data_IF_796166975647
#
_entry.id   IF_796166975647
#
_cell.length_a   1.000
_cell.length_b   1.000
_cell.length_c   1.000
_cell.angle_alpha   90.00
_cell.angle_beta   90.00
_cell.angle_gamma   90.00
#
_symmetry.space_group_name_H-M   'P 1'
#
loop_
_entity.id
_entity.type
_entity.pdbx_description
1 polymer ?
#
# COMPACT_ATOMS: atom_id res chain seq x y z
N UNK A 1 1.50 -14.29 -5.68
CA UNK A 1 0.67 -13.92 -4.56
C UNK A 1 -0.63 -14.58 -4.04
N UNK A 2 -0.59 -15.46 -2.39
CA UNK A 2 -2.47 -15.75 -2.57
C UNK A 2 -2.92 -15.19 -2.05
N UNK A 3 -4.09 -15.40 -1.25
CA UNK A 3 -5.06 -14.78 -0.77
C UNK A 3 -4.98 -15.02 0.61
N UNK A 4 -4.28 -16.23 0.61
CA UNK A 4 -4.14 -16.83 2.15
C UNK A 4 -2.76 -16.43 2.85
N UNK A 5 -1.89 -15.98 1.94
CA UNK A 5 -0.79 -14.83 2.49
C UNK A 5 -1.19 -13.57 3.12
N UNK A 6 -2.08 -13.31 2.77
CA UNK A 6 -2.90 -11.69 3.23
C UNK A 6 -2.69 -11.81 5.07
N UNK A 7 -3.54 -12.66 6.24
CA UNK A 7 -3.29 -12.52 7.37
C UNK A 7 -1.99 -12.02 7.73
N UNK A 8 -0.90 -13.49 7.16
CA UNK A 8 0.69 -12.97 7.49
C UNK A 8 1.02 -11.51 7.26
N UNK A 9 1.04 -10.88 6.38
CA UNK A 9 1.66 -9.87 5.37
C UNK A 9 0.92 -9.00 6.63
N UNK A 10 -0.10 -8.80 6.93
CA UNK A 10 -0.90 -8.37 8.03
C UNK A 10 -0.22 -8.33 9.39
N UNK A 11 -0.35 -9.45 9.68
CA UNK A 11 0.46 -9.79 11.47
C UNK A 11 2.09 -9.23 11.24
N UNK A 12 2.71 -9.31 10.04
CA UNK A 12 4.18 -8.80 10.32
C UNK A 12 4.05 -7.29 10.05
N UNK A 13 3.09 -6.37 8.80
CA UNK A 13 3.43 -5.10 9.32
C UNK A 13 2.84 -4.57 10.75
N UNK A 14 1.77 -5.47 11.70
CA UNK A 14 0.96 -4.51 13.14
C UNK A 14 2.93 -4.74 13.43
N UNK A 15 3.75 -5.77 13.49
CA UNK A 15 4.96 -5.51 14.16
C UNK A 15 6.10 -4.65 13.56
N UNK A 16 5.41 -3.99 12.49
CA UNK A 16 6.81 -2.95 11.82
C UNK A 16 7.01 -1.77 12.54
N UNK A 17 7.54 -0.94 11.74
CA UNK A 17 7.82 -0.11 12.65
C UNK A 17 6.69 1.29 12.03
N UNK A 18 6.74 2.49 12.17
CA UNK A 18 5.93 3.38 12.03
C UNK A 18 5.48 3.78 10.67
N UNK A 19 6.55 3.77 10.43
CA UNK A 19 6.70 3.90 8.49
C UNK A 19 7.07 2.38 7.95
N UNK A 20 6.57 1.46 7.03
CA UNK A 20 6.72 1.00 6.02
C UNK A 20 6.77 1.04 4.72
N UNK A 21 7.81 0.65 3.82
CA UNK A 21 7.65 0.40 2.51
C UNK A 21 7.60 -0.85 2.09
N UNK A 22 6.56 -1.01 0.69
CA UNK A 22 5.87 -2.01 0.63
C UNK A 22 6.60 -2.30 -1.27
N UNK A 23 7.64 -2.59 -1.53
CA UNK A 23 7.98 -2.73 -3.17
C UNK A 23 7.13 -3.80 -3.79
N UNK A 24 6.50 -3.47 -4.84
CA UNK A 24 5.66 -4.45 -5.67
C UNK A 24 6.64 -4.19 -6.86
N UNK A 25 7.94 -3.56 -7.46
CA UNK A 25 8.45 -3.45 -8.54
C UNK A 25 8.63 -5.12 -8.92
N UNK A 26 8.74 -6.02 -7.94
CA UNK A 26 9.01 -7.24 -8.10
C UNK A 26 7.91 -7.86 -8.53
N UNK A 27 6.40 -7.63 -8.32
CA UNK A 27 5.82 -8.21 -9.21
C UNK A 27 5.11 -8.53 -10.68
N UNK A 28 5.26 -9.88 -11.12
CA UNK A 28 5.08 -9.92 -12.54
C UNK A 28 4.02 -10.42 -12.88
N UNK A 29 3.12 -9.71 -12.34
CA UNK A 29 1.74 -10.19 -12.24
C UNK A 29 0.54 -9.07 -10.94
N UNK A 30 -0.04 -8.56 -11.92
CA UNK A 30 -0.87 -8.36 -10.89
C UNK A 30 -2.29 -8.83 -11.06
N UNK A 31 -3.07 -8.89 -10.08
CA UNK A 31 -4.59 -8.93 -10.03
C UNK A 31 -5.51 -8.68 -8.77
N UNK A 32 -6.90 -9.41 -9.04
CA UNK A 32 -7.57 -8.80 -7.74
C UNK A 32 -6.74 -9.04 -6.28
N UNK A 33 -5.93 -9.83 -6.15
CA UNK A 33 -5.55 -11.02 -5.22
C UNK A 33 -4.64 -9.93 -4.26
N UNK A 34 -3.71 -9.68 -5.35
CA UNK A 34 -2.39 -8.30 -4.64
C UNK A 34 -3.64 -7.15 -4.38
N UNK A 35 -4.43 -6.94 -5.96
CA UNK A 35 -5.13 -5.13 -4.64
C UNK A 35 -5.78 -5.50 -3.22
N UNK A 36 -6.50 -6.74 -3.42
CA UNK A 36 -7.28 -6.61 -2.00
C UNK A 36 -5.95 -6.89 -1.06
N UNK A 37 -4.85 -7.46 -0.94
CA UNK A 37 -3.79 -7.62 0.00
C UNK A 37 -3.20 -6.05 0.17
N UNK A 38 -3.10 -5.53 -0.79
CA UNK A 38 -2.34 -3.80 -0.78
C UNK A 38 -3.81 -3.25 -0.18
N UNK A 39 -5.04 -3.38 -0.24
CA UNK A 39 -5.86 -3.02 0.58
C UNK A 39 -6.26 -3.29 1.74
N UNK A 40 -5.86 -4.54 2.83
CA UNK A 40 -5.83 -5.13 3.84
C UNK A 40 -4.49 -4.12 4.38
N UNK A 41 -3.33 -4.15 3.64
CA UNK A 41 -2.35 -3.65 4.37
C UNK A 41 -2.50 -2.29 4.69
N UNK A 42 -2.65 -1.61 3.43
CA UNK A 42 -3.45 -0.11 4.46
C UNK A 42 -4.16 0.34 5.13
N UNK A 43 -5.38 -0.82 4.97
CA UNK A 43 -6.46 -0.45 6.11
C UNK A 43 -6.30 -1.22 7.59
N UNK A 44 -5.17 -2.18 7.66
CA UNK A 44 -3.99 -2.26 9.20
C UNK A 44 -3.23 -1.22 9.13
N UNK A 45 -2.68 -0.06 8.56
CA UNK A 45 -1.46 0.49 8.45
C UNK A 45 -2.73 1.66 9.36
N UNK A 46 -3.16 1.92 8.90
CA UNK A 46 -4.43 3.26 8.87
C UNK A 46 -4.85 2.88 10.08
N UNK A 47 -5.31 1.88 10.34
CA UNK A 47 -5.74 1.28 11.98
C UNK A 47 -4.88 1.39 13.33
N UNK A 48 -3.44 1.12 12.90
CA UNK A 48 -2.35 1.12 13.69
C UNK A 48 -1.52 2.46 13.71
N UNK A 49 -2.22 3.35 13.07
CA UNK A 49 -1.43 4.66 12.82
C UNK A 49 -0.25 4.72 12.32
N UNK A 50 0.32 3.64 11.34
CA UNK A 50 1.31 3.72 10.66
C UNK A 50 1.65 3.67 9.14
N UNK A 51 2.11 4.75 8.57
CA UNK A 51 1.98 5.07 7.36
C UNK A 51 2.89 3.75 6.38
N UNK A 52 2.65 3.32 5.40
CA UNK A 52 2.35 2.32 4.70
C UNK A 52 2.89 3.42 2.83
N UNK A 53 3.75 2.72 2.45
CA UNK A 53 4.36 3.83 1.38
C UNK A 53 4.53 2.66 0.34
N UNK A 54 3.55 2.38 -0.51
CA UNK A 54 4.05 1.32 -1.88
C UNK A 54 4.55 1.88 -2.79
N UNK A 55 5.80 1.66 -3.22
CA UNK A 55 6.79 1.78 -4.18
C UNK A 55 6.59 0.51 -5.59
N UNK A 56 7.41 1.02 -6.54
CA UNK A 56 7.51 0.13 -7.65
C UNK A 56 6.45 -0.01 -8.51
N UNK A 57 5.12 0.89 -8.44
CA UNK A 57 4.43 0.58 -8.99
C UNK A 57 4.22 0.85 -10.36
N UNK A 58 3.83 -0.37 -11.22
CA UNK A 58 3.96 -0.29 -12.72
C UNK A 58 2.93 0.10 -13.83
N UNK A 59 2.61 0.62 -14.70
CA UNK A 59 1.81 1.10 -15.46
C UNK A 59 0.50 0.41 -15.22
N UNK A 60 0.38 -0.96 -15.19
CA UNK A 60 -0.25 -2.47 -15.15
C UNK A 60 -1.24 -2.07 -14.15
N UNK A 61 -0.39 -2.09 -12.58
CA UNK A 61 -1.10 -1.81 -11.63
C UNK A 61 -1.98 -0.32 -11.49
N UNK A 62 -1.31 0.39 -11.92
CA UNK A 62 -2.01 2.26 -12.32
C UNK A 62 -3.87 1.86 -12.31
N UNK A 63 -3.07 1.39 -13.44
CA UNK A 63 -4.55 1.27 -14.61
C UNK A 63 -5.57 0.02 -13.62
N UNK A 64 -5.01 -0.79 -13.24
CA UNK A 64 -5.77 -1.83 -12.76
C UNK A 64 -6.54 -1.50 -10.95
N UNK A 65 -5.91 -0.56 -10.53
CA UNK A 65 -6.16 0.18 -9.18
C UNK A 65 -7.19 1.61 -9.99
N UNK A 66 -6.52 2.25 -11.15
CA UNK A 66 -7.77 3.01 -11.32
C UNK A 66 -8.93 2.59 -11.77
N UNK A 67 -9.31 1.14 -12.83
CA UNK A 67 -9.85 0.83 -13.28
C UNK A 67 -11.18 0.41 -11.82
N UNK A 68 -10.48 -0.06 -10.71
CA UNK A 68 -11.43 -0.59 -9.30
C UNK A 68 -11.43 1.02 -8.52
N UNK A 69 -11.03 1.97 -8.85
CA UNK A 69 -11.32 3.36 -8.12
C UNK A 69 -10.53 3.33 -6.87
N UNK A 70 -9.53 2.74 -6.64
CA UNK A 70 -8.77 2.54 -5.81
C UNK A 70 -7.30 2.91 -5.55
N UNK A 71 -6.79 3.65 -6.38
CA UNK A 71 -6.08 4.58 -6.85
C UNK A 71 -5.47 5.65 -5.80
N UNK A 72 -6.56 6.26 -5.28
CA UNK A 72 -5.94 7.27 -4.37
C UNK A 72 -6.09 6.78 -2.92
N UNK A 73 -6.58 5.54 -2.94
CA UNK A 73 -6.81 4.98 -1.26
C UNK A 73 -5.61 3.81 -1.25
N UNK A 74 -4.83 3.21 -2.04
CA UNK A 74 -3.98 2.59 -1.95
C UNK A 74 -1.98 3.20 -2.63
N UNK A 75 -2.55 4.26 -3.26
CA UNK A 75 -0.96 4.96 -4.01
C UNK A 75 -2.04 6.16 -2.96
N UNK A 76 -2.23 6.76 -1.87
CA UNK A 76 -2.14 8.12 -1.43
C UNK A 76 -1.51 9.12 -2.04
N UNK A 77 -0.98 9.90 -2.67
CA UNK A 77 -1.11 11.04 -3.35
C UNK A 77 -0.01 11.37 -2.05
N UNK A 78 1.56 10.76 -2.00
CA UNK A 78 2.16 11.67 -0.39
C UNK A 78 1.94 12.33 0.03
N UNK A 79 1.26 12.22 1.26
CA UNK A 79 0.39 13.45 2.18
C UNK A 79 1.57 14.62 2.04
N UNK A 80 1.15 15.71 1.70
CA UNK A 80 1.73 16.51 1.58
C UNK A 80 2.94 17.04 2.44
N UNK A 81 4.26 17.28 1.79
CA UNK A 81 5.60 17.58 2.44
C UNK A 81 4.85 18.40 4.07
N UNK A 82 5.23 18.45 5.41
CA UNK A 82 4.72 18.85 6.26
C UNK A 82 4.71 20.18 6.30
N UNK A 83 4.04 21.53 6.27
CA UNK A 83 4.37 22.97 6.12
C UNK A 83 5.36 23.40 6.95
N UNK A 84 6.14 23.37 5.84
CA UNK A 84 7.66 23.78 6.24
C UNK A 84 6.84 25.51 7.33
N UNK A 85 6.81 25.53 8.29
CA UNK A 85 6.78 26.67 9.18
C UNK A 85 8.35 27.16 9.12
N UNK A 86 8.55 28.38 8.08
CA UNK A 86 8.89 29.18 8.26
C UNK A 86 9.00 30.19 8.87
N UNK A 87 9.98 30.08 9.83
CA UNK A 87 10.42 31.07 10.80
C UNK A 87 10.32 32.59 10.28
#
# INVERSE_FOLDING_TARGET
>A
MDRADVPLLCARLARAPTTVVCDVSGLTRVDAVTVEALARLQLTARRLNRRLIVRGADEGLLLLLTFMGLNDVLLPRSADPPPTTSR
#
